data_IF_340775507103
#
_entry.id   IF_340775507103
#
_cell.length_a   1.000
_cell.length_b   1.000
_cell.length_c   1.000
_cell.angle_alpha   90.00
_cell.angle_beta   90.00
_cell.angle_gamma   90.00
#
_symmetry.space_group_name_H-M   'P 1'
#
loop_
_entity.id
_entity.type
_entity.pdbx_description
1 polymer ?
#
# COMPACT_ATOMS: atom_id res chain seq x y z
N UNK A 1 21.62 -4.98 12.60
CA UNK A 1 21.88 -3.95 11.38
C UNK A 1 20.63 -4.23 10.81
N UNK A 2 20.55 -3.46 9.75
CA UNK A 2 19.14 -3.66 8.87
C UNK A 2 19.91 -4.63 7.60
N UNK A 3 19.54 -5.64 7.35
CA UNK A 3 20.07 -6.74 5.83
C UNK A 3 19.74 -5.40 5.18
N UNK A 4 20.66 -5.12 4.13
CA UNK A 4 20.53 -3.99 2.58
C UNK A 4 19.39 -5.01 1.98
N UNK A 5 18.55 -4.44 1.27
CA UNK A 5 17.39 -5.05 0.39
C UNK A 5 17.55 -4.34 -1.00
N UNK A 6 17.67 -5.64 -1.80
CA UNK A 6 18.09 -5.32 -3.27
C UNK A 6 17.00 -5.24 -4.16
N UNK A 7 16.40 -3.55 -4.97
CA UNK A 7 15.41 -3.70 -5.71
C UNK A 7 15.62 -3.55 -6.90
N UNK A 8 15.13 -4.26 -7.65
CA UNK A 8 15.39 -3.63 -9.64
C UNK A 8 14.52 -2.68 -9.45
N UNK A 9 14.69 -1.82 -10.22
CA UNK A 9 13.56 -0.76 -10.61
C UNK A 9 13.39 -0.16 -12.13
N UNK A 10 12.22 -0.87 -12.49
CA UNK A 10 11.69 -0.74 -13.91
C UNK A 10 10.81 0.30 -13.75
N UNK A 11 11.39 1.30 -14.23
CA UNK A 11 10.62 2.44 -14.48
C UNK A 11 9.50 2.22 -15.72
N UNK A 12 10.00 1.31 -17.24
CA UNK A 12 9.20 1.18 -18.07
C UNK A 12 8.83 2.96 -19.10
N UNK A 13 7.61 2.47 -19.24
CA UNK A 13 6.92 3.84 -20.57
C UNK A 13 6.37 4.76 -20.02
N UNK A 14 5.69 6.02 -20.70
CA UNK A 14 4.63 6.46 -20.51
C UNK A 14 4.72 6.98 -18.99
N UNK A 15 3.97 7.56 -18.50
CA UNK A 15 3.89 8.04 -16.91
C UNK A 15 4.45 7.30 -15.97
N UNK A 16 5.07 6.00 -16.03
CA UNK A 16 5.70 4.95 -15.28
C UNK A 16 6.85 5.82 -14.91
N UNK A 17 8.08 6.45 -15.16
CA UNK A 17 8.91 6.88 -14.98
C UNK A 17 8.51 8.11 -13.92
N UNK A 18 7.72 9.03 -14.01
CA UNK A 18 6.77 10.09 -13.26
C UNK A 18 6.83 9.21 -11.43
N UNK A 19 5.60 8.15 -12.06
CA UNK A 19 5.11 7.52 -10.70
C UNK A 19 6.28 6.16 -10.07
N UNK A 20 7.45 6.15 -10.50
CA UNK A 20 8.49 5.44 -9.79
C UNK A 20 9.38 6.40 -9.02
N UNK A 21 9.84 7.21 -9.60
CA UNK A 21 10.18 8.73 -9.24
C UNK A 21 9.28 9.04 -7.68
N UNK A 22 8.29 9.02 -7.33
CA UNK A 22 8.03 9.40 -6.56
C UNK A 22 7.38 8.25 -5.53
N UNK A 23 7.74 6.93 -5.99
CA UNK A 23 7.89 5.75 -4.79
C UNK A 23 9.17 5.64 -4.50
N UNK A 24 10.05 6.05 -5.32
CA UNK A 24 11.83 6.11 -4.80
C UNK A 24 11.78 7.30 -3.66
N UNK A 25 11.31 8.56 -3.67
CA UNK A 25 11.02 9.46 -2.50
C UNK A 25 10.52 8.42 -1.24
N UNK A 26 9.60 7.89 -1.71
CA UNK A 26 8.93 7.06 -0.47
C UNK A 26 9.85 5.70 0.21
N UNK A 27 10.55 5.44 -0.64
CA UNK A 27 11.78 4.20 -0.23
C UNK A 27 12.56 5.35 0.75
N UNK A 28 13.13 6.11 0.18
CA UNK A 28 14.26 6.90 1.10
C UNK A 28 13.81 7.80 2.29
N UNK A 29 12.32 8.48 2.04
CA UNK A 29 11.90 8.55 3.38
C UNK A 29 11.76 7.31 4.20
N UNK A 30 11.40 6.43 3.80
CA UNK A 30 11.36 4.95 4.65
C UNK A 30 12.67 4.61 5.51
N UNK A 31 13.25 4.89 4.71
CA UNK A 31 15.09 4.66 5.30
C UNK A 31 15.29 5.99 6.52
N UNK A 32 15.00 6.88 6.12
CA UNK A 32 15.13 7.83 7.57
C UNK A 32 14.06 7.56 8.46
N UNK A 33 13.02 7.32 8.81
CA UNK A 33 11.95 6.92 9.45
C UNK A 33 12.63 6.07 10.03
N UNK A 34 12.93 4.90 9.63
CA UNK A 34 12.71 3.39 10.37
C UNK A 34 13.90 2.93 10.28
N UNK A 35 14.77 3.81 9.46
CA UNK A 35 16.29 2.75 9.69
C UNK A 35 16.38 1.68 8.15
N UNK A 36 15.58 1.58 7.36
CA UNK A 36 15.65 0.24 6.53
C UNK A 36 16.96 0.98 5.51
N UNK A 37 17.46 -0.19 4.25
CA UNK A 37 18.48 0.21 3.75
C UNK A 37 17.90 -0.44 2.42
N UNK A 38 18.06 0.13 1.04
CA UNK A 38 18.15 -0.51 -0.07
C UNK A 38 18.92 0.08 -0.84
N UNK A 39 19.08 -1.12 -2.03
CA UNK A 39 20.04 -1.15 -3.15
C UNK A 39 19.47 -0.93 -4.05
N UNK A 40 19.04 0.07 -4.61
CA UNK A 40 18.29 0.09 -5.86
C UNK A 40 19.21 0.12 -7.80
N UNK A 41 18.61 -0.98 -8.18
CA UNK A 41 19.06 -1.40 -9.71
C UNK A 41 18.12 -0.71 -10.96
N UNK A 42 18.64 -0.11 -11.87
CA UNK A 42 17.73 0.29 -13.07
C UNK A 42 17.70 -0.56 -13.94
N UNK A 43 16.95 -0.65 -14.47
CA UNK A 43 16.69 -2.01 -15.87
C UNK A 43 15.76 -1.36 -16.69
N UNK A 44 15.85 -1.51 -18.35
CA UNK A 44 15.54 -1.30 -19.30
C UNK A 44 14.32 -2.14 -19.43
N UNK A 45 13.23 -1.91 -19.64
CA UNK A 45 12.14 -2.61 -20.15
C UNK A 45 10.39 -2.14 -20.31
N UNK A 46 9.92 -2.77 -21.83
CA UNK A 46 8.94 -2.60 -22.31
C UNK A 46 9.41 -1.49 -23.82
N UNK A 47 8.65 -0.63 -23.95
CA UNK A 47 8.90 0.17 -25.36
C UNK A 47 10.14 0.99 -25.42
N UNK A 48 10.47 1.41 -24.13
CA UNK A 48 12.32 2.14 -23.94
C UNK A 48 13.34 0.91 -24.65
N UNK A 49 12.81 -0.49 -23.82
CA UNK A 49 13.86 -1.39 -24.23
C UNK A 49 13.81 -1.87 -26.16
N UNK A 50 12.88 -1.58 -26.33
CA UNK A 50 12.45 -1.80 -27.92
C UNK A 50 13.60 -0.84 -28.83
N UNK A 51 13.15 0.21 -28.03
CA UNK A 51 13.79 1.27 -28.61
C UNK A 51 15.59 1.32 -28.61
N UNK A 52 15.93 0.90 -27.70
CA UNK A 52 17.12 0.87 -26.90
C UNK A 52 18.41 -0.24 -27.75
N UNK A 53 17.57 -1.67 -27.37
CA UNK A 53 17.96 -3.00 -26.96
C UNK A 53 17.61 -3.73 -28.26
N UNK A 54 16.35 -3.21 -28.98
CA UNK A 54 15.67 -3.93 -30.19
C UNK A 54 14.47 -5.05 -29.81
N UNK A 55 14.37 -5.02 -28.37
CA UNK A 55 13.42 -5.99 -27.38
C UNK A 55 12.78 -5.75 -26.60
N UNK A 56 11.97 -6.04 -25.87
CA UNK A 56 10.82 -5.45 -24.86
C UNK A 56 11.55 -5.97 -23.24
N UNK A 57 12.07 -7.25 -23.75
CA UNK A 57 13.01 -7.76 -22.30
C UNK A 57 14.04 -7.99 -22.14
N UNK A 58 15.07 -7.43 -22.46
CA UNK A 58 16.57 -7.66 -22.05
C UNK A 58 17.15 -8.39 -21.40
N UNK A 59 17.96 -9.31 -21.82
CA UNK A 59 18.51 -10.59 -21.01
C UNK A 59 19.36 -10.13 -19.31
N UNK A 60 19.96 -8.44 -19.83
CA UNK A 60 20.18 -7.80 -18.74
C UNK A 60 19.42 -7.91 -17.86
N UNK A 61 18.15 -6.96 -18.50
CA UNK A 61 16.79 -6.75 -17.17
C UNK A 61 16.92 -8.23 -16.74
N UNK A 62 16.77 -9.02 -17.03
CA UNK A 62 16.29 -10.30 -16.28
C UNK A 62 17.51 -10.59 -15.47
N UNK A 63 18.84 -10.51 -15.96
CA UNK A 63 19.77 -11.08 -14.30
C UNK A 63 19.45 -9.58 -13.62
N UNK A 64 19.17 -8.40 -13.72
CA UNK A 64 18.97 -7.32 -12.69
C UNK A 64 18.00 -8.42 -11.76
N UNK A 65 16.88 -8.32 -12.34
CA UNK A 65 15.31 -8.98 -11.31
C UNK A 65 15.57 -9.94 -11.20
N UNK A 66 16.35 -11.09 -11.07
CA UNK A 66 16.74 -12.17 -10.68
C UNK A 66 17.75 -12.12 -9.72
N UNK A 67 18.29 -11.00 -9.52
CA UNK A 67 19.76 -10.82 -8.33
C UNK A 67 19.07 -9.51 -7.35
N UNK A 68 17.64 -9.00 -7.74
CA UNK A 68 16.87 -8.50 -6.19
C UNK A 68 16.25 -8.90 -5.46
N UNK A 69 16.30 -8.62 -4.37
CA UNK A 69 14.67 -9.53 -3.56
C UNK A 69 13.57 -8.89 -3.72
N UNK A 70 13.14 -7.94 -4.82
CA UNK A 70 11.95 -7.62 -5.29
C UNK A 70 11.99 -6.47 -6.55
N UNK A 71 11.14 -6.75 -6.88
CA UNK A 71 11.30 -6.06 -8.61
C UNK A 71 9.97 -4.53 -8.28
N UNK A 72 10.53 -3.42 -8.94
CA UNK A 72 9.40 -2.61 -8.29
C UNK A 72 9.15 -2.34 -10.00
N UNK A 73 8.33 -2.26 -11.06
CA UNK A 73 7.74 -1.75 -11.89
C UNK A 73 6.70 -0.73 -12.34
N UNK A 74 6.49 0.18 -12.62
CA UNK A 74 6.31 1.79 -13.66
C UNK A 74 4.81 0.86 -14.20
N UNK A 75 5.24 1.20 -15.39
CA UNK A 75 4.21 0.71 -16.61
C UNK A 75 4.81 0.53 -17.81
N UNK A 76 4.08 0.10 -18.73
CA UNK A 76 4.47 -0.19 -20.05
C UNK A 76 3.87 0.10 -21.41
N UNK A 77 4.01 -0.03 -22.33
CA UNK A 77 2.92 0.17 -23.33
C UNK A 77 2.87 1.42 -23.99
N UNK A 78 2.66 1.98 -25.43
CA UNK A 78 2.24 3.22 -26.00
C UNK A 78 1.99 2.91 -27.10
N UNK A 79 1.50 3.91 -28.06
CA UNK A 79 0.59 4.00 -29.42
C UNK A 79 2.59 3.38 -30.46
N UNK A 80 3.53 3.89 -30.23
CA UNK A 80 4.55 4.25 -30.85
C UNK A 80 4.52 2.65 -31.18
N UNK A 81 4.56 1.57 -30.60
CA UNK A 81 4.45 -0.14 -30.77
C UNK A 81 3.64 -0.96 -30.65
N UNK A 82 2.44 -0.16 -30.83
CA UNK A 82 1.16 -1.46 -31.50
C UNK A 82 1.18 -1.49 -32.39
N UNK A 83 1.26 -1.09 -33.59
CA UNK A 83 1.69 -1.60 -34.63
C UNK A 83 3.09 -2.91 -35.58
N UNK A 84 3.87 -2.97 -33.65
CA UNK A 84 4.95 -4.22 -34.41
C UNK A 84 4.42 -5.08 -34.55
N UNK A 85 5.14 -6.26 -34.72
CA UNK A 85 4.75 -7.90 -34.87
C UNK A 85 4.81 -7.96 -33.30
N UNK A 86 4.34 -8.89 -33.21
CA UNK A 86 3.98 -9.64 -31.29
C UNK A 86 5.01 -9.36 -30.29
N UNK A 87 6.04 -10.18 -31.01
CA UNK A 87 7.30 -10.60 -30.25
C UNK A 87 7.83 -8.99 -29.81
N UNK A 88 7.52 -8.12 -30.79
CA UNK A 88 8.35 -6.81 -30.38
C UNK A 88 7.03 -5.54 -29.88
N UNK A 89 6.68 -6.13 -29.05
CA UNK A 89 5.67 -5.20 -27.98
C UNK A 89 5.92 -5.32 -26.83
N UNK A 90 5.72 -4.19 -25.59
CA UNK A 90 6.21 -4.22 -24.53
C UNK A 90 5.01 -4.97 -24.19
N UNK A 91 4.48 -5.73 -24.09
CA UNK A 91 2.81 -6.13 -23.15
C UNK A 91 3.60 -7.49 -23.32
N UNK A 92 4.17 -8.11 -24.25
CA UNK A 92 5.01 -9.39 -24.81
C UNK A 92 6.08 -9.67 -23.79
N UNK A 93 6.88 -8.26 -23.23
CA UNK A 93 8.05 -8.32 -22.42
C UNK A 93 7.11 -8.62 -20.84
N UNK A 94 6.03 -7.98 -20.50
CA UNK A 94 5.18 -8.20 -19.27
C UNK A 94 5.07 -9.52 -19.19
N UNK A 95 4.18 -10.56 -20.55
CA UNK A 95 4.30 -11.86 -20.11
C UNK A 95 5.67 -12.93 -19.64
N UNK A 96 6.93 -12.26 -20.43
CA UNK A 96 7.53 -12.85 -20.26
C UNK A 96 8.49 -13.04 -19.02
N UNK A 97 8.58 -11.34 -18.65
CA UNK A 97 9.08 -11.12 -17.26
C UNK A 97 8.30 -12.49 -16.16
N UNK A 98 7.10 -11.82 -16.23
CA UNK A 98 6.36 -12.52 -15.16
C UNK A 98 6.48 -14.34 -15.43
N UNK A 99 6.75 -14.54 -16.50
CA UNK A 99 6.98 -16.51 -16.83
C UNK A 99 8.66 -16.75 -16.69
N UNK A 100 9.46 -15.66 -16.42
CA UNK A 100 10.74 -16.05 -16.27
C UNK A 100 11.07 -15.77 -14.66
N UNK A 101 10.24 -15.59 -14.28
CA UNK A 101 10.51 -15.13 -12.56
C UNK A 101 9.53 -15.82 -12.07
N UNK A 102 8.67 -17.04 -12.69
CA UNK A 102 8.01 -17.61 -11.82
C UNK A 102 6.81 -17.17 -10.82
N UNK A 103 6.44 -16.16 -11.67
CA UNK A 103 5.39 -14.97 -10.51
C UNK A 103 3.91 -15.76 -11.10
N UNK A 104 3.16 -16.48 -10.41
CA UNK A 104 1.95 -17.31 -10.78
C UNK A 104 0.53 -16.82 -9.83
N UNK A 105 1.08 -15.92 -8.91
CA UNK A 105 0.00 -15.23 -7.99
C UNK A 105 -0.24 -13.76 -8.38
N UNK A 106 -1.33 -13.33 -8.90
CA UNK A 106 -1.43 -11.65 -8.86
C UNK A 106 -2.15 -11.54 -7.73
N UNK A 107 -1.55 -10.08 -6.72
CA UNK A 107 -2.58 -9.60 -5.71
C UNK A 107 -3.15 -8.38 -6.40
N UNK A 108 -4.56 -7.80 -6.44
CA UNK A 108 -5.17 -6.91 -6.55
C UNK A 108 -5.83 -6.31 -5.07
N UNK A 109 -5.71 -5.70 -3.97
CA UNK A 109 -6.53 -5.14 -3.21
C UNK A 109 -7.31 -4.37 -3.66
N UNK A 110 -8.52 -3.98 -3.60
CA UNK A 110 -9.46 -2.92 -4.65
C UNK A 110 -10.16 -2.57 -2.49
N UNK A 111 -9.87 -1.59 -1.99
CA UNK A 111 -10.23 -1.25 -1.16
C UNK A 111 -10.70 0.60 -1.40
N UNK A 112 -11.72 0.52 -0.95
CA UNK A 112 -12.20 2.37 -1.07
C UNK A 112 -12.12 3.03 -0.32
N UNK A 113 -11.77 3.63 -0.12
CA UNK A 113 -11.55 5.23 0.91
C UNK A 113 -12.89 5.77 0.33
N UNK A 114 -13.33 6.02 1.82
CA UNK A 114 -14.35 6.99 2.84
C UNK A 114 -14.19 8.16 1.41
N UNK A 115 -13.42 8.93 2.10
CA UNK A 115 -12.82 10.15 1.17
C UNK A 115 -12.99 10.05 -0.30
N UNK A 116 -13.11 9.05 -0.89
CA UNK A 116 -13.05 9.11 -2.34
C UNK A 116 -14.46 8.87 -2.54
N UNK A 117 -15.20 8.10 -2.23
CA UNK A 117 -16.58 7.54 -2.62
C UNK A 117 -17.67 7.74 -3.51
N UNK A 118 -17.50 9.71 -3.49
CA UNK A 118 -18.01 10.25 -4.39
C UNK A 118 -17.15 10.66 -6.00
N UNK A 119 -15.87 9.87 -6.17
CA UNK A 119 -15.04 9.50 -7.39
C UNK A 119 -15.87 8.68 -7.87
N UNK A 120 -16.42 7.69 -7.23
CA UNK A 120 -16.74 6.70 -8.16
C UNK A 120 -18.54 6.79 -8.40
N UNK A 121 -18.70 5.91 -9.60
CA UNK A 121 -20.19 6.21 -9.95
C UNK A 121 -21.00 5.33 -9.78
N UNK A 122 -20.88 4.62 -8.58
CA UNK A 122 -21.67 3.84 -8.08
C UNK A 122 -21.90 4.64 -6.55
N UNK A 123 -23.37 4.36 -5.86
CA UNK A 123 -23.55 5.33 -4.90
C UNK A 123 -22.90 4.67 -4.12
N UNK A 124 -22.67 6.22 -2.95
CA UNK A 124 -21.58 5.76 -1.41
C UNK A 124 -21.84 4.51 -1.09
N UNK A 125 -23.63 4.70 -0.60
CA UNK A 125 -24.20 3.03 0.20
C UNK A 125 -23.97 1.77 -0.57
N UNK A 126 -23.57 1.77 -1.96
CA UNK A 126 -22.91 0.34 -1.99
C UNK A 126 -21.64 0.10 -2.07
N UNK A 127 -20.91 1.16 -1.67
CA UNK A 127 -19.19 0.88 -1.73
C UNK A 127 -18.73 0.92 -0.23
N UNK A 128 -19.80 0.77 0.86
CA UNK A 128 -19.43 1.41 1.99
C UNK A 128 -18.81 -0.02 2.78
N UNK A 129 -17.96 -0.10 3.10
CA UNK A 129 -16.84 -1.37 3.82
C UNK A 129 -16.03 -2.04 2.67
N UNK A 130 -16.30 -1.67 1.62
CA UNK A 130 -15.89 -2.35 0.32
C UNK A 130 -14.04 -2.12 0.48
N UNK A 131 -13.51 -3.71 0.76
CA UNK A 131 -12.62 -3.92 1.27
C UNK A 131 -12.04 -5.81 0.73
N UNK A 132 -11.45 -5.92 -0.55
CA UNK A 132 -11.51 -6.97 -1.48
C UNK A 132 -10.26 -6.99 -1.92
N UNK A 133 -9.59 -8.40 -1.62
CA UNK A 133 -8.53 -9.25 -2.17
C UNK A 133 -8.90 -9.76 -3.58
N UNK A 134 -8.66 -9.65 -4.69
CA UNK A 134 -8.61 -10.46 -5.98
C UNK A 134 -6.91 -11.09 -6.03
N UNK A 135 -6.91 -12.38 -6.17
CA UNK A 135 -6.07 -13.32 -6.58
C UNK A 135 -6.28 -14.14 -7.45
N UNK A 136 -5.53 -13.77 -8.38
CA UNK A 136 -5.59 -13.88 -10.17
C UNK A 136 -4.32 -15.04 -10.67
N UNK A 137 -4.78 -15.77 -11.08
CA UNK A 137 -3.41 -16.34 -11.71
C UNK A 137 -2.96 -15.54 -12.88
N UNK A 138 -1.44 -15.95 -12.95
CA UNK A 138 -1.07 -14.82 -13.77
C UNK A 138 0.05 -15.56 -14.92
N UNK A 139 0.46 -16.93 -15.02
CA UNK A 139 1.10 -17.52 -15.71
C UNK A 139 0.81 -18.80 -16.77
N UNK A 140 -0.58 -19.16 -16.55
CA UNK A 140 -1.10 -20.40 -17.36
C UNK A 140 -2.70 -19.85 -17.97
N UNK A 141 -3.23 -20.81 -18.01
CA UNK A 141 -4.89 -20.85 -19.06
C UNK A 141 -4.58 -20.09 -20.51
N UNK A 142 -6.01 -19.57 -20.86
CA UNK A 142 -5.60 -19.27 -21.96
C UNK A 142 -4.32 -18.25 -22.92
N UNK A 143 -4.19 -17.44 -21.74
CA UNK A 143 -2.85 -16.58 -21.89
C UNK A 143 -1.66 -16.78 -22.43
N UNK A 144 -1.74 -18.12 -22.24
CA UNK A 144 -0.18 -18.77 -22.28
C UNK A 144 -0.26 -20.51 -23.46
N UNK A 145 -1.82 -20.43 -23.40
CA UNK A 145 -2.24 -21.55 -23.93
C UNK A 145 -1.55 -21.24 -25.41
N UNK A 146 -1.85 -22.52 -26.23
CA UNK A 146 -1.40 -22.89 -28.00
C UNK A 146 -2.34 -21.34 -28.58
N UNK A 147 -1.87 -20.73 -29.43
CA UNK A 147 -2.37 -19.58 -30.18
C UNK A 147 -2.08 -20.01 -31.69
N UNK A 148 -3.06 -20.27 -32.52
CA UNK A 148 -2.73 -19.84 -34.01
C UNK A 148 -4.11 -20.14 -34.71
N UNK A 149 -3.54 -19.83 -36.11
CA UNK A 149 -4.67 -19.55 -37.36
C UNK A 149 -4.38 -20.21 -38.19
N UNK A 150 -6.22 -20.70 -39.07
CA UNK A 150 -5.73 -21.92 -39.86
C UNK A 150 -6.84 -22.08 -40.74
N UNK A 151 -7.30 -22.65 -41.74
CA UNK A 151 -8.11 -22.45 -43.03
C UNK A 151 -8.78 -24.00 -42.38
N UNK A 152 -10.20 -23.18 -41.73
CA UNK A 152 -11.21 -24.37 -41.95
C UNK A 152 -12.26 -24.66 -42.48
N UNK A 153 -13.21 -25.53 -42.22
CA UNK A 153 -14.58 -25.81 -43.26
C UNK A 153 -15.18 -24.67 -44.22
N UNK A 154 -14.86 -23.21 -43.29
CA UNK A 154 -16.03 -22.26 -43.58
C UNK A 154 -15.11 -21.57 -43.86
N UNK A 155 -13.90 -21.41 -43.89
CA UNK A 155 -12.42 -20.20 -44.07
C UNK A 155 -11.80 -19.69 -42.75
N UNK A 156 -11.19 -18.52 -42.54
CA UNK A 156 -10.49 -18.63 -41.79
C UNK A 156 -10.41 -19.19 -40.18
N UNK A 157 -10.17 -19.91 -39.30
CA UNK A 157 -10.40 -20.17 -37.82
C UNK A 157 -9.35 -19.25 -37.58
N UNK A 158 -9.42 -19.37 -35.65
CA UNK A 158 -8.71 -18.43 -35.11
C UNK A 158 -8.93 -19.64 -33.91
N UNK A 159 -8.11 -20.09 -33.00
CA UNK A 159 -8.14 -21.28 -32.07
C UNK A 159 -6.87 -20.39 -30.81
N UNK A 160 -7.45 -20.15 -29.75
CA UNK A 160 -6.78 -20.11 -28.41
C UNK A 160 -7.26 -21.40 -27.76
N UNK A 161 -5.95 -21.91 -27.05
CA UNK A 161 -6.47 -22.73 -26.23
C UNK A 161 -6.69 -22.24 -24.51
N UNK A 162 -7.41 -22.71 -23.77
CA UNK A 162 -7.35 -22.50 -22.15
C UNK A 162 -6.88 -24.43 -21.38
N UNK A 163 -5.99 -23.86 -20.45
CA UNK A 163 -5.15 -25.23 -20.30
C UNK A 163 -4.90 -24.74 -18.70
N UNK A 164 -5.12 -26.02 -17.56
CA UNK A 164 -4.38 -25.78 -16.56
C UNK A 164 -4.33 -27.31 -16.19
N UNK A 165 -3.27 -27.61 -15.43
CA UNK A 165 -2.97 -28.72 -14.57
C UNK A 165 -3.54 -28.69 -13.26
N UNK A 166 -3.38 -29.62 -12.13
CA UNK A 166 -3.79 -29.92 -10.62
C UNK A 166 -2.68 -28.89 -10.39
N UNK A 167 -1.24 -28.87 -10.22
CA UNK A 167 -0.04 -28.51 -9.66
C UNK A 167 -0.61 -26.65 -9.72
N UNK A 168 -0.88 -26.23 -10.73
CA UNK A 168 -0.91 -24.87 -11.58
C UNK A 168 -1.99 -24.41 -10.74
N UNK A 169 -3.67 -24.63 -10.53
CA UNK A 169 -4.83 -24.33 -9.58
C UNK A 169 -4.21 -24.20 -8.05
N UNK A 170 -3.76 -25.74 -7.78
CA UNK A 170 -3.70 -25.80 -6.13
C UNK A 170 -2.21 -25.30 -5.49
N UNK A 171 -1.45 -24.76 -6.52
CA UNK A 171 -0.81 -23.52 -5.89
C UNK A 171 -1.26 -22.26 -5.45
N UNK A 172 -2.01 -21.44 -6.58
CA UNK A 172 -2.18 -20.35 -6.31
C UNK A 172 -4.12 -20.28 -5.34
N UNK A 173 -4.31 -21.57 -5.01
CA UNK A 173 -5.62 -21.80 -4.28
C UNK A 173 -5.14 -21.84 -2.71
N UNK A 174 -3.90 -22.47 -2.70
CA UNK A 174 -3.72 -22.38 -1.01
C UNK A 174 -3.13 -21.66 -0.63
N UNK A 175 -2.38 -20.61 -1.60
CA UNK A 175 -1.80 -19.16 -1.58
C UNK A 175 -3.03 -17.66 -1.32
N UNK A 176 -4.50 -18.28 -1.92
CA UNK A 176 -5.92 -17.17 -1.55
C UNK A 176 -6.13 -17.61 -0.35
N UNK A 177 -6.26 -18.87 0.29
CA UNK A 177 -6.58 -19.62 1.44
C UNK A 177 -5.73 -19.01 2.68
N UNK A 178 -4.72 -18.75 2.42
CA UNK A 178 -3.50 -18.57 3.30
C UNK A 178 -3.50 -16.46 3.58
N UNK A 179 -4.23 -16.14 2.01
CA UNK A 179 -4.45 -14.62 2.40
C UNK A 179 -5.68 -14.19 3.08
N UNK A 180 -6.97 -15.44 2.95
CA UNK A 180 -7.84 -15.34 3.28
C UNK A 180 -8.30 -15.28 5.23
N UNK A 181 -7.03 -16.42 5.50
CA UNK A 181 -7.13 -16.75 6.99
C UNK A 181 -6.14 -15.26 7.54
N UNK A 182 -5.45 -14.44 6.89
CA UNK A 182 -5.12 -13.24 7.42
C UNK A 182 -6.43 -12.30 7.36
N UNK A 183 -7.16 -12.40 6.95
CA UNK A 183 -7.97 -10.98 6.61
C UNK A 183 -9.57 -11.65 7.25
N UNK A 184 -10.53 -11.25 6.52
CA UNK A 184 -12.16 -11.68 7.04
C UNK A 184 -12.16 -13.23 6.83
N UNK A 185 -11.23 -14.02 6.36
CA UNK A 185 -11.68 -15.76 6.22
C UNK A 185 -12.41 -16.21 5.50
N UNK A 186 -12.81 -15.42 4.56
CA UNK A 186 -14.12 -15.61 3.23
C UNK A 186 -13.53 -15.78 2.31
N UNK A 187 -13.42 -16.56 1.39
CA UNK A 187 -12.85 -16.90 -0.15
C UNK A 187 -14.12 -17.33 -1.15
N UNK A 188 -13.73 -16.54 -1.90
CA UNK A 188 -14.82 -16.41 -3.02
C UNK A 188 -13.84 -17.34 -4.15
N UNK A 189 -14.32 -18.93 -4.55
CA UNK A 189 -13.61 -19.15 -6.00
C UNK A 189 -14.68 -18.72 -6.88
N UNK A 190 -14.33 -18.18 -8.34
CA UNK A 190 -14.66 -17.97 -9.52
C UNK A 190 -14.41 -18.66 -10.35
N UNK A 191 -15.65 -19.15 -11.05
CA UNK A 191 -15.12 -19.94 -12.29
C UNK A 191 -16.39 -19.80 -13.54
N UNK A 192 -16.44 -21.06 -14.25
CA UNK A 192 -17.15 -20.79 -15.32
C UNK A 192 -17.54 -22.64 -15.28
N UNK A 193 -17.78 -23.37 -14.28
CA UNK A 193 -17.63 -24.39 -13.70
C UNK A 193 -19.41 -25.06 -14.76
N UNK A 194 -20.29 -24.37 -15.31
CA UNK A 194 -21.58 -24.69 -15.56
C UNK A 194 -21.13 -25.54 -17.15
N UNK A 195 -19.82 -24.35 -17.70
CA UNK A 195 -19.62 -24.73 -19.14
C UNK A 195 -18.33 -25.24 -19.37
N UNK A 196 -16.82 -25.29 -18.71
CA UNK A 196 -15.72 -25.33 -18.79
C UNK A 196 -15.05 -26.24 -18.44
N UNK A 197 -14.32 -27.10 -18.70
CA UNK A 197 -14.02 -28.65 -18.30
C UNK A 197 -12.51 -28.17 -17.69
N UNK A 198 -11.94 -26.70 -17.59
CA UNK A 198 -10.59 -26.07 -16.96
C UNK A 198 -11.28 -25.74 -15.26
N UNK A 199 -12.56 -25.27 -15.80
CA UNK A 199 -13.34 -24.90 -14.36
C UNK A 199 -13.67 -25.71 -13.48
N UNK A 200 -14.18 -26.48 -14.01
CA UNK A 200 -14.81 -28.23 -13.49
C UNK A 200 -13.13 -28.69 -12.59
N UNK A 201 -12.46 -28.59 -13.38
CA UNK A 201 -10.76 -29.39 -12.49
C UNK A 201 -10.75 -27.79 -11.52
N UNK A 202 -10.50 -26.54 -11.89
CA UNK A 202 -10.45 -25.94 -10.56
C UNK A 202 -11.51 -26.10 -9.38
N UNK A 203 -12.50 -26.12 -9.32
CA UNK A 203 -13.69 -26.29 -8.45
C UNK A 203 -13.48 -27.33 -7.88
N UNK A 204 -13.14 -28.72 -8.41
CA UNK A 204 -12.48 -29.93 -8.11
C UNK A 204 -11.26 -29.74 -6.86
N UNK A 205 -10.23 -28.82 -7.33
CA UNK A 205 -9.01 -28.08 -6.67
C UNK A 205 -9.56 -27.61 -5.59
N UNK A 206 -10.33 -26.76 -5.59
CA UNK A 206 -10.59 -26.45 -4.51
C UNK A 206 -11.19 -26.91 -3.22
N UNK A 207 -12.26 -27.83 -3.64
CA UNK A 207 -12.99 -28.43 -3.05
C UNK A 207 -12.15 -29.27 -2.01
N UNK A 208 -10.89 -29.77 -2.93
CA UNK A 208 -10.04 -30.78 -2.33
C UNK A 208 -9.26 -29.85 -1.02
N UNK A 209 -8.91 -28.56 -1.53
CA UNK A 209 -7.70 -28.08 -0.56
C UNK A 209 -8.79 -27.68 0.96
N UNK A 210 -9.76 -27.32 0.38
CA UNK A 210 -10.91 -26.38 1.53
C UNK A 210 -11.01 -26.98 3.20
N UNK A 211 -10.73 -28.80 2.68
CA UNK A 211 -10.69 -29.52 4.20
C UNK A 211 -9.06 -29.09 5.13
N UNK A 212 -8.39 -28.53 4.57
CA UNK A 212 -6.98 -28.65 4.86
C UNK A 212 -7.18 -26.75 5.78
N UNK A 213 -8.05 -25.86 5.27
CA UNK A 213 -8.03 -24.46 5.48
C UNK A 213 -9.61 -24.07 6.57
N UNK A 214 -10.03 -25.40 7.55
CA UNK A 214 -11.20 -25.26 8.12
C UNK A 214 -11.61 -24.35 8.69
N UNK A 215 -11.38 -23.02 8.89
CA UNK A 215 -11.69 -21.55 9.56
C UNK A 215 -11.95 -20.44 8.26
N UNK A 216 -11.35 -20.74 6.60
CA UNK A 216 -12.20 -20.37 6.05
C UNK A 216 -13.47 -20.87 5.22
N UNK A 217 -14.05 -19.88 5.33
CA UNK A 217 -15.01 -20.15 4.61
C UNK A 217 -15.46 -19.80 2.86
N UNK A 218 -16.21 -21.22 2.46
CA UNK A 218 -15.55 -20.74 1.08
C UNK A 218 -17.04 -21.13 0.18
N UNK A 219 -17.56 -20.32 -0.78
CA UNK A 219 -18.35 -19.56 -2.00
C UNK A 219 -18.01 -20.04 -3.24
N UNK A 220 -18.63 -20.87 -3.92
CA UNK A 220 -18.39 -21.06 -5.60
C UNK A 220 -18.73 -19.99 -6.02
N UNK A 221 -18.59 -18.74 -6.69
CA UNK A 221 -19.48 -17.96 -8.02
C UNK A 221 -18.96 -18.44 -9.31
N UNK A 222 -20.41 -18.17 -10.13
CA UNK A 222 -19.96 -17.82 -11.74
C UNK A 222 -19.16 -16.93 -12.13
N UNK A 223 -18.54 -16.34 -12.81
CA UNK A 223 -17.95 -15.50 -13.36
C UNK A 223 -18.74 -14.31 -13.34
N UNK A 224 -19.85 -14.61 -13.78
CA UNK A 224 -20.98 -14.08 -15.00
C UNK A 224 -22.17 -13.12 -13.72
N UNK A 225 -22.29 -14.07 -12.50
CA UNK A 225 -22.71 -13.12 -11.33
C UNK A 225 -21.42 -12.52 -10.38
N UNK A 226 -20.09 -12.95 -10.76
CA UNK A 226 -19.56 -12.34 -9.68
C UNK A 226 -19.27 -10.87 -10.06
N UNK A 227 -19.22 -10.76 -11.32
CA UNK A 227 -19.69 -9.44 -11.69
C UNK A 227 -20.55 -8.50 -11.62
N UNK A 228 -21.57 -9.08 -11.35
CA UNK A 228 -22.88 -8.58 -10.75
C UNK A 228 -22.86 -8.08 -9.66
N UNK A 229 -22.24 -9.05 -9.03
CA UNK A 229 -22.44 -8.92 -7.61
C UNK A 229 -21.34 -8.16 -6.71
N UNK A 230 -20.13 -7.35 -7.56
CA UNK A 230 -19.14 -6.86 -7.32
C UNK A 230 -20.00 -5.45 -7.86
N UNK A 231 -20.77 -5.37 -9.04
CA UNK A 231 -21.23 -3.66 -8.55
C UNK A 231 -23.13 -3.67 -7.58
N UNK A 232 -23.16 -5.25 -7.03
CA UNK A 232 -24.09 -5.10 -6.27
C UNK A 232 -23.71 -4.62 -4.67
N UNK A 233 -23.32 -5.12 -4.14
CA UNK A 233 -22.60 -5.67 -3.10
C UNK A 233 -21.16 -6.43 -2.99
N UNK A 234 -20.23 -5.62 -3.34
CA UNK A 234 -18.87 -5.57 -3.76
C UNK A 234 -18.24 -6.02 -1.63
N UNK A 235 -18.54 -5.00 -0.88
CA UNK A 235 -18.28 -5.33 0.61
C UNK A 235 -18.89 -7.03 1.18
N UNK A 236 -19.35 -7.69 0.21
CA UNK A 236 -19.27 -8.99 0.73
C UNK A 236 -18.40 -9.94 0.19
N UNK A 237 -17.65 -9.70 -0.71
CA UNK A 237 -16.39 -10.26 -1.11
C UNK A 237 -15.35 -9.55 0.18
N UNK A 238 -14.33 -11.32 0.30
CA UNK A 238 -13.22 -10.79 1.03
C UNK A 238 -11.81 -11.10 0.35
N UNK A 239 -11.93 -12.52 -0.03
CA UNK A 239 -10.70 -12.72 -1.16
C UNK A 239 -11.49 -13.52 -2.02
N UNK A 240 -11.10 -13.15 -3.36
CA UNK A 240 -11.30 -13.70 -4.55
C UNK A 240 -10.57 -14.55 -5.65
N UNK A 241 -10.89 -15.60 -5.50
CA UNK A 241 -9.41 -16.56 -6.30
C UNK A 241 -10.22 -16.71 -7.90
N UNK A 242 -9.60 -16.68 -8.89
CA UNK A 242 -9.67 -17.20 -10.33
C UNK A 242 -8.43 -17.11 -10.91
N UNK A 243 -9.50 -18.12 -12.48
CA UNK A 243 -7.85 -18.11 -13.58
C UNK A 243 -7.97 -16.64 -14.34
N UNK A 244 -6.75 -16.80 -15.24
CA UNK A 244 -5.91 -15.79 -15.33
C UNK A 244 -7.09 -14.84 -16.14
N UNK A 245 -7.39 -14.82 -17.31
CA UNK A 245 -8.83 -13.61 -17.87
C UNK A 245 -9.46 -13.46 -16.83
N UNK A 246 -10.48 -14.84 -16.17
CA UNK A 246 -11.30 -13.98 -15.42
C UNK A 246 -10.79 -13.21 -14.27
N UNK A 247 -9.31 -13.37 -13.48
CA UNK A 247 -9.28 -12.46 -12.85
C UNK A 247 -8.88 -11.18 -13.41
N UNK A 248 -8.32 -11.15 -14.50
CA UNK A 248 -8.04 -10.07 -15.38
C UNK A 248 -9.21 -9.04 -15.33
N UNK A 249 -10.26 -9.78 -16.24
CA UNK A 249 -11.74 -8.74 -16.36
C UNK A 249 -12.44 -8.40 -14.85
N UNK A 250 -11.97 -9.27 -13.60
CA UNK A 250 -12.94 -8.98 -12.31
C UNK A 250 -11.99 -8.07 -11.23
N UNK A 251 -10.47 -8.38 -11.70
CA UNK A 251 -9.73 -7.10 -10.82
C UNK A 251 -9.93 -5.57 -11.55
N UNK A 252 -9.93 -5.32 -12.83
CA UNK A 252 -10.31 -4.64 -13.43
C UNK A 252 -11.74 -3.95 -13.19
N UNK A 253 -12.83 -4.75 -13.02
CA UNK A 253 -13.90 -4.18 -12.49
C UNK A 253 -13.85 -3.86 -10.91
N UNK A 254 -13.41 -4.85 -10.24
CA UNK A 254 -13.16 -4.40 -9.02
C UNK A 254 -12.48 -2.67 -8.94
N UNK A 255 -11.64 -2.77 -9.77
CA UNK A 255 -10.65 -1.45 -9.65
C UNK A 255 -11.35 -0.33 -9.83
N UNK A 256 -12.52 -0.18 -10.64
CA UNK A 256 -13.64 0.68 -10.94
C UNK A 256 -14.31 1.51 -9.75
N UNK A 257 -14.82 0.22 -8.61
CA UNK A 257 -15.23 0.74 -7.66
C UNK A 257 -14.88 1.19 -6.85
N UNK A 258 -13.34 1.58 -6.67
CA UNK A 258 -13.03 2.93 -6.28
C UNK A 258 -12.56 4.03 -7.04
N UNK A 259 -13.53 4.65 -7.94
CA UNK A 259 -13.36 5.41 -9.00
C UNK A 259 -12.33 5.89 -9.87
N UNK A 260 -10.91 5.21 -9.60
CA UNK A 260 -9.88 5.23 -10.15
C UNK A 260 -9.06 4.17 -10.24
N UNK A 261 -8.95 3.48 -11.32
CA UNK A 261 -7.26 2.87 -11.78
C UNK A 261 -6.03 3.37 -10.86
N UNK A 262 -6.32 4.49 -11.01
CA UNK A 262 -4.78 5.45 -10.46
C UNK A 262 -4.82 4.93 -8.71
N UNK A 263 -5.69 4.27 -8.00
CA UNK A 263 -5.37 3.89 -6.61
C UNK A 263 -4.98 2.53 -6.22
N UNK A 264 -4.67 1.92 -7.67
CA UNK A 264 -4.56 0.24 -7.72
C UNK A 264 -3.65 -0.23 -7.60
N UNK A 265 -2.63 -0.79 -6.40
CA UNK A 265 -1.57 -1.63 -6.36
C UNK A 265 -1.43 -3.09 -6.73
N UNK A 266 -0.52 -3.42 -7.17
CA UNK A 266 -0.68 -4.91 -7.35
C UNK A 266 0.56 -5.45 -6.87
N UNK A 267 0.63 -6.65 -6.60
CA UNK A 267 1.55 -8.17 -6.36
C UNK A 267 1.63 -9.02 -7.30
N UNK A 268 3.00 -9.43 -7.66
CA UNK A 268 2.70 -10.56 -8.64
C UNK A 268 3.86 -11.32 -7.96
N UNK A 269 3.39 -12.25 -7.52
CA UNK A 269 4.22 -13.32 -6.34
C UNK A 269 4.97 -14.98 -6.82
N UNK A 270 5.96 -15.34 -6.46
CA UNK A 270 6.07 -16.56 -6.87
C UNK A 270 6.34 -17.36 -5.61
N UNK A 271 6.77 -18.80 -5.76
CA UNK A 271 7.13 -18.76 -4.42
C UNK A 271 7.96 -18.34 -3.25
N UNK A 272 7.90 -18.77 -1.99
CA UNK A 272 8.35 -17.81 -1.21
C UNK A 272 8.34 -16.39 -0.87
N UNK A 273 9.33 -15.32 -0.96
CA UNK A 273 8.82 -13.66 -0.60
C UNK A 273 9.39 -12.87 -2.16
N UNK A 274 9.62 -13.43 -2.81
CA UNK A 274 10.16 -12.78 -4.15
C UNK A 274 9.08 -12.75 -5.06
N UNK A 275 8.90 -10.76 -5.47
CA UNK A 275 7.46 -10.87 -6.22
C UNK A 275 7.92 -9.12 -6.92
N UNK A 276 7.30 -9.05 -7.89
CA UNK A 276 6.85 -8.14 -9.01
C UNK A 276 6.19 -6.91 -8.57
N UNK A 277 6.16 -6.11 -8.22
CA UNK A 277 4.66 -5.05 -7.77
C UNK A 277 5.03 -3.59 -8.73
N UNK A 278 3.55 -3.47 -8.87
CA UNK A 278 3.41 -2.56 -10.20
C UNK A 278 2.00 -1.84 -10.15
N UNK A 279 1.89 -0.50 -9.99
CA UNK A 279 0.49 -0.39 -10.15
C UNK A 279 -0.25 -0.85 -11.65
N UNK A 280 -1.87 -1.06 -11.22
CA UNK A 280 -2.63 -1.66 -12.19
C UNK A 280 -2.84 -1.14 -13.06
N UNK A 281 -2.56 0.32 -13.74
CA UNK A 281 -2.85 1.10 -14.50
C UNK A 281 -1.96 1.18 -15.61
N UNK A 282 -2.32 1.55 -17.06
CA UNK A 282 -0.99 1.48 -17.93
C UNK A 282 -0.12 2.60 -18.38
N UNK A 283 0.07 3.01 -19.12
CA UNK A 283 1.37 3.64 -19.20
C UNK A 283 0.92 5.24 -19.25
N UNK A 284 -0.64 5.42 -19.70
CA UNK A 284 -1.19 6.57 -19.64
C UNK A 284 -0.24 7.88 -20.75
N UNK A 285 0.29 7.29 -21.63
CA UNK A 285 0.82 8.24 -22.80
C UNK A 285 0.05 9.45 -22.97
N UNK A 286 -0.82 9.76 -22.77
CA UNK A 286 -1.88 10.97 -23.56
C UNK A 286 -1.44 12.07 -22.07
N UNK A 287 -1.12 11.64 -21.31
CA UNK A 287 -0.42 12.51 -20.14
C UNK A 287 1.00 12.32 -19.84
N UNK A 288 1.69 11.47 -20.10
CA UNK A 288 3.32 11.36 -20.02
C UNK A 288 3.53 12.77 -20.04
N UNK A 289 5.11 13.21 -18.87
CA UNK A 289 5.84 14.20 -18.93
C UNK A 289 4.86 15.70 -18.77
N UNK A 290 3.43 15.63 -18.36
CA UNK A 290 2.83 16.00 -18.03
C UNK A 290 2.44 16.94 -16.07
N UNK A 291 3.25 16.00 -15.52
CA UNK A 291 2.79 15.86 -14.01
C UNK A 291 1.38 15.84 -13.21
N UNK A 292 0.58 15.07 -14.47
CA UNK A 292 -0.55 14.71 -13.95
C UNK A 292 -1.20 13.17 -13.35
N UNK A 293 0.28 12.15 -13.69
CA UNK A 293 0.07 11.39 -13.49
C UNK A 293 -0.26 11.04 -11.75
N UNK A 294 -1.14 9.46 -11.41
CA UNK A 294 -1.65 9.51 -10.18
C UNK A 294 -0.35 8.33 -9.10
N UNK A 295 0.56 9.23 -8.63
CA UNK A 295 1.80 7.75 -8.21
C UNK A 295 1.32 7.30 -6.73
N UNK A 296 0.12 6.98 -6.37
CA UNK A 296 -0.77 6.19 -5.37
C UNK A 296 -0.54 4.77 -5.55
N UNK A 297 -1.07 4.65 -7.02
CA UNK A 297 -0.79 3.08 -7.22
C UNK A 297 0.36 2.01 -6.81
N UNK A 298 1.41 3.12 -7.21
CA UNK A 298 2.86 2.77 -7.40
C UNK A 298 3.37 2.90 -6.04
N UNK A 299 3.17 4.12 -5.51
CA UNK A 299 3.84 4.08 -3.53
C UNK A 299 2.76 2.87 -2.69
N UNK A 300 1.50 2.42 -3.36
CA UNK A 300 0.76 1.04 -2.60
C UNK A 300 1.07 -0.42 -3.17
N UNK A 301 1.90 -0.02 -3.98
CA UNK A 301 2.84 -1.51 -4.49
C UNK A 301 3.94 -1.48 -3.93
N UNK A 302 4.66 -0.20 -3.58
CA UNK A 302 5.91 -0.51 -2.74
C UNK A 302 5.38 -1.05 -0.97
N UNK A 303 4.25 -0.63 -0.83
CA UNK A 303 3.46 -1.15 0.47
C UNK A 303 3.51 -2.37 0.79
N UNK A 304 2.96 -3.03 -0.57
CA UNK A 304 2.56 -4.42 -0.34
C UNK A 304 3.93 -4.97 -0.59
N UNK A 305 5.42 -4.36 -1.35
CA UNK A 305 6.34 -4.58 -1.37
C UNK A 305 6.75 -5.50 0.11
N UNK A 306 6.75 -4.39 0.70
CA UNK A 306 7.70 -3.91 2.04
C UNK A 306 6.71 -5.24 2.95
N UNK A 307 5.23 -5.40 2.89
CA UNK A 307 4.87 -6.29 3.80
C UNK A 307 5.24 -7.85 3.50
N UNK A 308 5.07 -8.21 1.86
CA UNK A 308 5.24 -9.43 1.64
C UNK A 308 6.42 -10.42 1.08
N UNK A 309 7.25 -9.37 0.51
CA UNK A 309 8.86 -9.47 0.15
C UNK A 309 10.18 -9.06 1.26
N UNK A 310 9.29 -8.40 1.97
CA UNK A 310 10.48 -7.77 3.07
C UNK A 310 10.20 -8.06 4.58
N UNK A 311 8.76 -8.53 4.33
CA UNK A 311 8.60 -8.74 6.27
C UNK A 311 8.63 -7.19 7.19
N UNK A 312 8.28 -5.83 6.42
CA UNK A 312 8.18 -4.65 7.08
C UNK A 312 7.04 -3.92 7.26
N UNK A 313 6.09 -4.83 7.90
CA UNK A 313 4.99 -4.65 8.43
C UNK A 313 4.49 -3.01 8.47
N UNK A 314 5.62 -2.75 9.81
CA UNK A 314 5.64 -1.23 10.00
C UNK A 314 5.44 -0.26 9.49
N UNK A 315 6.44 -0.40 7.88
CA UNK A 315 6.94 0.71 6.69
C UNK A 315 5.94 0.73 5.94
N UNK A 316 5.05 -0.59 5.75
CA UNK A 316 4.08 -0.39 5.03
C UNK A 316 3.03 0.18 5.35
N UNK A 317 2.74 -0.63 6.73
CA UNK A 317 1.18 0.53 7.45
C UNK A 317 1.22 2.01 7.42
N UNK A 318 2.82 2.56 7.21
CA UNK A 318 3.16 3.92 7.69
C UNK A 318 2.40 4.65 6.25
N UNK A 319 3.15 3.89 5.36
CA UNK A 319 2.92 4.15 3.99
C UNK A 319 1.53 3.97 3.75
N UNK A 320 0.51 3.44 3.93
CA UNK A 320 -0.84 3.06 3.69
C UNK A 320 -1.36 4.03 4.49
N UNK A 321 -1.41 4.49 5.66
CA UNK A 321 -1.66 5.73 6.35
C UNK A 321 -1.32 7.02 5.82
N UNK A 322 -0.06 7.18 5.55
CA UNK A 322 0.05 8.44 5.07
C UNK A 322 -0.47 9.01 3.43
N UNK A 323 -0.88 7.78 2.77
CA UNK A 323 -2.06 7.78 1.33
C UNK A 323 -2.89 7.95 2.16
N UNK A 324 -3.50 7.79 3.15
CA UNK A 324 -4.96 7.77 3.88
C UNK A 324 -5.25 9.38 4.55
N UNK A 325 -4.00 9.85 5.09
CA UNK A 325 -3.91 11.34 5.73
C UNK A 325 -4.10 11.98 4.44
N UNK A 326 -3.19 11.70 3.65
CA UNK A 326 -3.35 12.77 2.64
C UNK A 326 -4.89 13.18 1.80
N UNK A 327 -5.29 11.97 1.79
CA UNK A 327 -6.86 11.92 0.98
C UNK A 327 -8.05 12.17 1.60
N UNK A 328 -7.81 12.05 3.22
CA UNK A 328 -8.60 12.60 4.14
C UNK A 328 -8.25 13.90 4.31
N UNK A 329 -6.99 15.18 3.91
CA UNK A 329 -7.29 16.26 3.91
C UNK A 329 -7.47 16.66 2.43
N UNK A 330 -8.01 16.09 1.88
CA UNK A 330 -8.87 16.17 0.52
C UNK A 330 -7.89 16.80 -0.69
N UNK A 331 -6.45 16.48 -1.06
CA UNK A 331 -5.31 16.23 -1.81
C UNK A 331 -6.06 15.78 -2.97
N UNK A 332 -6.04 15.68 -4.37
CA UNK A 332 -6.51 14.95 -5.37
C UNK A 332 -5.66 15.10 -6.57
N UNK A 333 -5.14 14.17 -7.04
CA UNK A 333 -4.89 13.64 -8.90
C UNK A 333 -5.97 14.32 -9.60
N UNK A 334 -5.53 14.31 -10.52
CA UNK A 334 -6.51 15.05 -11.98
C UNK A 334 -7.95 14.01 -11.75
N UNK A 335 -7.25 12.83 -11.80
CA UNK A 335 -8.21 11.13 -12.20
C UNK A 335 -9.10 11.16 -10.89
N UNK A 336 -8.70 11.18 -9.35
CA UNK A 336 -9.88 10.95 -8.39
C UNK A 336 -10.38 12.69 -7.87
N UNK A 337 -10.04 13.59 -8.42
CA UNK A 337 -11.08 15.08 -8.35
C UNK A 337 -11.74 15.06 -9.16
N UNK A 338 -13.26 15.28 -8.18
CA UNK A 338 -14.37 15.70 -8.79
C UNK A 338 -14.04 17.44 -9.35
N UNK A 339 -13.46 18.46 -8.54
CA UNK A 339 -13.37 19.37 -9.48
C UNK A 339 -11.82 19.39 -9.81
N UNK A 340 -11.44 19.44 -10.78
CA UNK A 340 -10.32 18.97 -11.64
C UNK A 340 -9.07 20.62 -11.67
N UNK A 341 -10.15 21.95 -11.73
CA UNK A 341 -9.29 22.92 -10.74
C UNK A 341 -8.49 23.01 -9.54
N UNK A 342 -9.07 21.89 -8.31
CA UNK A 342 -8.44 21.54 -7.51
C UNK A 342 -7.12 20.51 -7.39
N UNK A 343 -7.10 20.35 -8.53
CA UNK A 343 -6.18 18.84 -8.47
C UNK A 343 -4.87 19.18 -8.36
N UNK A 344 -3.73 18.25 -7.29
CA UNK A 344 -2.59 18.59 -7.31
C UNK A 344 -1.89 17.74 -8.42
N UNK A 345 -0.65 18.31 -8.91
CA UNK A 345 0.47 17.53 -9.34
C UNK A 345 0.90 16.33 -9.03
N UNK A 346 1.26 15.21 -9.90
CA UNK A 346 2.22 13.84 -9.16
C UNK A 346 3.58 14.12 -8.40
N UNK A 347 3.87 15.25 -8.56
CA UNK A 347 5.37 15.43 -7.36
C UNK A 347 4.43 16.34 -6.10
N UNK A 348 3.45 17.04 -6.37
CA UNK A 348 3.25 17.65 -4.96
C UNK A 348 2.04 16.32 -4.21
N UNK A 349 1.09 15.37 -4.88
CA UNK A 349 0.88 14.47 -4.13
C UNK A 349 1.96 13.55 -3.25
N UNK A 350 3.08 13.03 -4.45
CA UNK A 350 4.73 12.65 -3.65
C UNK A 350 4.68 13.36 -2.24
N UNK A 351 4.90 14.27 -2.25
CA UNK A 351 5.91 14.91 -1.12
C UNK A 351 4.84 15.02 -0.29
N UNK A 352 3.19 15.57 -0.53
CA UNK A 352 2.59 15.40 0.78
C UNK A 352 3.09 14.08 1.25
N UNK A 353 3.02 13.26 0.36
CA UNK A 353 2.61 11.75 1.08
C UNK A 353 4.29 11.22 1.83
N UNK A 354 5.36 11.85 1.09
CA UNK A 354 6.46 11.50 1.76
C UNK A 354 7.06 12.19 3.43
N UNK A 355 6.04 13.61 3.21
CA UNK A 355 5.94 14.59 4.60
C UNK A 355 5.18 13.69 5.47
N UNK A 356 4.05 13.00 5.13
CA UNK A 356 2.97 12.58 6.03
C UNK A 356 3.62 10.89 6.71
N UNK A 357 4.50 10.58 6.11
CA UNK A 357 5.13 9.13 6.63
C UNK A 357 5.99 9.85 7.72
N UNK A 358 5.67 9.22 8.95
CA UNK A 358 6.07 9.44 10.33
C UNK A 358 5.89 8.01 10.92
N UNK A 359 7.08 7.57 11.93
CA UNK A 359 6.63 6.24 12.66
C UNK A 359 5.61 6.56 13.89
N UNK A 360 4.67 5.62 13.59
CA UNK A 360 3.42 6.04 14.65
C UNK A 360 3.91 5.59 15.77
N UNK A 361 4.86 6.77 16.61
CA UNK A 361 4.71 5.68 18.06
C UNK A 361 4.08 6.08 18.89
N UNK A 362 2.76 6.62 18.60
CA UNK A 362 1.56 6.97 19.45
C UNK A 362 0.91 5.69 18.94
N UNK A 363 0.63 5.08 17.84
CA UNK A 363 0.10 3.77 17.50
C UNK A 363 0.51 2.69 18.14
N UNK A 364 2.02 2.44 18.44
CA UNK A 364 2.67 1.35 18.79
C UNK A 364 2.84 1.53 19.87
N UNK A 365 2.81 2.45 21.05
CA UNK A 365 2.39 2.54 22.61
C UNK A 365 1.03 2.46 23.12
N UNK A 366 0.30 2.76 22.33
CA UNK A 366 -1.27 2.46 22.55
C UNK A 366 -1.51 0.73 22.59
N UNK A 367 -0.80 0.00 21.12
CA UNK A 367 -1.23 -1.33 20.62
C UNK A 367 -0.01 -1.71 22.06
N UNK A 368 0.79 -1.59 22.63
CA UNK A 368 1.64 -2.00 23.37
C UNK A 368 1.16 -2.02 24.67
N UNK A 369 0.99 -3.44 25.41
CA UNK A 369 0.47 -3.35 26.81
C UNK A 369 1.05 -2.62 27.88
N UNK A 370 0.19 -2.17 28.75
CA UNK A 370 0.65 -1.26 29.52
C UNK A 370 1.66 -2.30 30.27
N UNK A 371 2.03 -3.44 30.66
CA UNK A 371 2.60 -4.35 31.18
C UNK A 371 4.11 -4.40 30.51
N UNK A 372 4.08 -3.85 29.24
CA UNK A 372 5.21 -3.77 27.73
C UNK A 372 5.62 -2.37 28.15
N UNK A 373 5.13 -1.71 28.91
CA UNK A 373 5.65 -0.25 28.90
C UNK A 373 4.64 0.33 27.78
N UNK A 374 3.61 0.22 27.28
CA UNK A 374 3.05 0.83 26.50
C UNK A 374 1.96 1.58 27.08
N UNK A 375 1.19 2.53 26.19
CA UNK A 375 -0.10 3.26 26.95
C UNK A 375 -0.86 2.28 26.89
N UNK A 376 -1.33 1.01 26.49
CA UNK A 376 -2.57 0.76 26.38
C UNK A 376 -3.94 1.32 25.51
N UNK A 377 -4.85 0.63 25.82
CA UNK A 377 -6.31 1.42 25.78
C UNK A 377 -6.18 2.72 26.59
N UNK A 378 -6.43 3.76 25.44
CA UNK A 378 -6.76 5.19 26.54
C UNK A 378 -8.27 5.59 26.26
N UNK A 379 -8.90 6.22 27.86
CA UNK A 379 -9.88 7.07 27.52
C UNK A 379 -9.89 8.13 27.24
N UNK A 380 -9.22 8.95 26.42
CA UNK A 380 -8.80 10.13 25.88
C UNK A 380 -8.32 9.57 24.14
N UNK A 381 -8.78 10.95 23.54
CA UNK A 381 -7.90 10.68 22.64
C UNK A 381 -6.96 11.38 22.44
N UNK A 382 -5.81 10.30 21.67
CA UNK A 382 -4.13 10.95 21.78
C UNK A 382 -3.87 11.25 19.57
N UNK A 383 -4.24 12.58 20.34
CA UNK A 383 -3.49 13.41 18.47
C UNK A 383 -1.83 14.04 18.42
N UNK A 384 -2.03 13.97 17.09
CA UNK A 384 -0.28 14.01 16.70
C UNK A 384 -0.79 15.84 16.30
N UNK A 385 0.43 16.23 16.25
CA UNK A 385 0.31 17.44 15.78
C UNK A 385 1.46 17.08 14.23
N UNK A 386 0.90 16.59 13.39
CA UNK A 386 1.26 17.03 12.08
C UNK A 386 1.80 18.22 11.77
N UNK A 387 1.18 19.47 11.67
CA UNK A 387 2.08 20.73 10.96
C UNK A 387 3.07 21.42 12.15
N UNK A 388 2.82 20.58 13.17
CA UNK A 388 3.97 21.33 14.11
C UNK A 388 3.24 22.47 15.01
N UNK A 389 2.15 22.99 14.36
CA UNK A 389 1.38 24.02 14.99
C UNK A 389 0.88 24.07 15.83
N UNK A 390 0.50 23.07 17.07
CA UNK A 390 0.37 23.38 18.01
C UNK A 390 1.94 23.18 18.97
N UNK A 391 2.79 22.66 18.49
CA UNK A 391 3.87 22.45 19.08
C UNK A 391 4.76 24.20 18.88
N UNK A 392 4.63 24.89 17.84
CA UNK A 392 4.71 26.03 17.84
C UNK A 392 3.68 27.07 18.88
N UNK A 393 2.52 26.54 18.39
CA UNK A 393 1.46 27.92 19.46
C UNK A 393 2.13 27.71 21.36
N UNK A 394 2.25 26.51 21.64
CA UNK A 394 3.15 26.29 22.74
C UNK A 394 4.31 26.57 23.09
N UNK A 395 5.17 27.07 22.04
CA UNK A 395 6.14 27.42 22.29
C UNK A 395 7.17 26.02 22.52
N UNK A 396 6.85 24.64 22.23
CA UNK A 396 8.00 24.13 22.65
C UNK A 396 8.57 23.34 21.18
N UNK A 397 8.43 23.97 19.69
CA UNK A 397 9.36 23.64 18.77
C UNK A 397 10.34 23.90 18.81
N UNK A 398 11.44 23.09 18.70
CA UNK A 398 12.94 23.83 18.54
C UNK A 398 13.06 23.39 16.71
N UNK A 399 12.74 24.94 15.94
CA UNK A 399 12.75 25.10 14.65
C UNK A 399 13.75 24.54 13.97
N UNK A 400 15.08 25.26 14.79
CA UNK A 400 15.98 24.34 14.16
C UNK A 400 16.63 22.54 13.52
N UNK A 401 15.68 22.27 14.91
CA UNK A 401 16.17 20.50 14.59
C UNK A 401 14.79 19.67 13.94
N UNK A 402 13.63 20.76 14.47
CA UNK A 402 12.25 19.67 13.69
C UNK A 402 11.67 18.86 14.74
N UNK A 403 12.18 19.41 16.42
CA UNK A 403 11.92 18.45 16.94
C UNK A 403 11.04 19.22 18.65
N UNK A 404 9.76 18.52 18.51
CA UNK A 404 9.06 19.76 19.75
C UNK A 404 9.92 18.86 21.04
N UNK A 405 9.97 19.85 22.49
CA UNK A 405 9.73 19.15 24.07
C UNK A 405 9.22 18.69 23.88
N UNK A 406 9.68 17.71 25.01
CA UNK A 406 8.22 16.83 25.95
C UNK A 406 7.57 18.38 26.54
N UNK A 407 6.29 18.48 27.08
CA UNK A 407 6.24 19.54 28.11
C UNK A 407 4.32 18.71 28.20
N UNK A 408 3.67 19.00 29.47
CA UNK A 408 2.44 18.90 30.18
C UNK A 408 1.68 20.35 29.93
N UNK A 409 0.34 20.34 29.50
CA UNK A 409 -0.10 21.39 29.68
C UNK A 409 -1.68 21.01 30.19
N UNK A 410 -2.02 21.87 30.93
CA UNK A 410 -3.33 21.60 31.23
C UNK A 410 -4.16 23.32 31.01
N UNK A 411 -4.98 22.93 30.24
CA UNK A 411 -5.51 23.75 29.37
C UNK A 411 -7.30 23.66 30.30
N UNK A 412 -8.16 24.89 30.46
CA UNK A 412 -9.22 25.10 30.74
C UNK A 412 -10.50 24.68 29.95
N UNK A 413 -11.57 24.40 30.12
CA UNK A 413 -12.77 24.40 28.47
C UNK A 413 -13.32 25.51 27.95
N UNK A 414 -12.44 26.47 29.11
CA UNK A 414 -12.39 27.84 27.76
C UNK A 414 -11.36 27.99 26.82
N UNK A 415 -10.66 27.05 26.77
CA UNK A 415 -9.04 27.44 26.53
C UNK A 415 -8.25 28.19 26.26
N UNK A 416 -8.22 28.40 27.74
CA UNK A 416 -7.20 29.19 28.64
C UNK A 416 -5.96 28.36 29.29
N UNK A 417 -4.67 28.67 29.24
CA UNK A 417 -3.52 27.84 29.67
C UNK A 417 -3.38 27.88 30.99
N UNK A 418 -3.75 26.94 31.97
CA UNK A 418 -3.74 27.09 33.79
C UNK A 418 -2.03 26.50 34.10
N UNK A 419 -1.85 25.28 32.92
CA UNK A 419 -0.72 25.46 33.67
C UNK A 419 0.44 24.86 32.63
N UNK A 420 1.97 24.81 32.20
CA UNK A 420 2.64 24.48 31.73
C UNK A 420 3.65 23.90 32.08
N UNK A 421 4.47 22.59 32.07
CA UNK A 421 5.60 22.31 32.41
C UNK A 421 6.35 21.94 31.17
N UNK A 422 7.62 21.89 30.66
CA UNK A 422 8.19 21.98 29.57
C UNK A 422 9.73 21.43 29.97
N UNK A 423 10.46 20.01 29.26
CA UNK A 423 11.55 19.82 29.37
C UNK A 423 12.41 19.25 28.45
N UNK A 424 13.64 19.57 28.98
CA UNK A 424 14.53 19.11 28.01
C UNK A 424 14.44 17.08 27.27
N UNK A 425 14.49 17.21 26.17
CA UNK A 425 14.61 16.24 25.80
C UNK A 425 15.41 14.90 26.76
N UNK A 426 16.54 15.32 27.51
CA UNK A 426 17.55 14.62 28.01
C UNK A 426 16.86 14.52 29.42
N UNK A 427 15.84 15.15 29.60
CA UNK A 427 15.44 14.90 30.98
C UNK A 427 13.89 13.57 30.93
N UNK A 428 13.97 12.58 31.80
CA UNK A 428 13.13 11.97 32.09
C UNK A 428 12.16 12.17 32.89
N UNK A 429 10.75 11.54 32.52
CA UNK A 429 9.58 12.02 33.36
C UNK A 429 9.30 11.29 34.46
N UNK A 430 9.79 11.22 35.81
CA UNK A 430 9.51 10.60 36.87
C UNK A 430 8.03 10.42 36.85
N UNK A 431 7.38 9.14 37.63
CA UNK A 431 5.94 8.67 37.69
C UNK A 431 5.25 9.89 38.53
N UNK A 432 6.00 10.61 39.03
CA UNK A 432 5.16 11.65 40.33
C UNK A 432 4.15 12.93 39.64
N UNK A 433 4.61 13.22 38.59
CA UNK A 433 3.52 14.11 37.44
C UNK A 433 1.79 13.17 37.09
N UNK A 434 1.91 12.27 36.96
CA UNK A 434 0.78 11.64 36.58
C UNK A 434 0.09 11.88 38.32
N UNK A 435 0.63 11.38 39.11
CA UNK A 435 -0.14 11.88 40.06
C UNK A 435 -0.73 13.11 40.08
N UNK A 436 -0.24 14.33 40.02
CA UNK A 436 -0.33 15.19 40.18
C UNK A 436 -1.69 15.57 38.91
N UNK A 437 -1.70 15.44 37.94
CA UNK A 437 -2.90 14.64 36.92
C UNK A 437 -4.24 14.38 37.78
N UNK A 438 -3.84 13.09 38.61
CA UNK A 438 -4.68 12.65 39.09
C UNK A 438 -5.40 13.55 40.02
N UNK A 439 -4.71 14.24 41.22
CA UNK A 439 -5.01 14.85 42.26
C UNK A 439 -6.38 15.71 41.89
N UNK A 440 -5.90 16.34 40.59
CA UNK A 440 -6.43 17.99 39.90
C UNK A 440 -8.18 17.25 39.58
N UNK A 441 -8.83 16.78 39.72
CA UNK A 441 -10.08 15.68 39.81
C UNK A 441 -10.67 16.53 41.67
N UNK A 442 -10.03 17.28 42.00
CA UNK A 442 -10.64 17.87 43.50
C UNK A 442 -10.78 19.14 43.43
N UNK A 443 -11.84 20.11 43.73
CA UNK A 443 -11.74 21.44 44.36
C UNK A 443 -11.13 22.11 45.37
N UNK A 444 -10.10 21.74 45.76
CA UNK A 444 -9.21 21.96 46.69
C UNK A 444 -7.59 22.23 46.45
N UNK A 445 -7.35 22.33 44.86
CA UNK A 445 -6.19 21.95 44.31
C UNK A 445 -5.36 23.38 44.41
N UNK A 446 -6.16 24.55 44.92
CA UNK A 446 -4.93 26.01 44.92
C UNK A 446 -3.84 25.92 45.72
N UNK A 447 -4.59 25.65 46.97
CA UNK A 447 -4.10 25.51 48.62
C UNK A 447 -2.88 24.36 48.50
N UNK A 448 -3.09 23.34 47.67
CA UNK A 448 -2.12 21.95 48.00
C UNK A 448 -0.96 22.59 46.73
N UNK A 449 -1.03 22.51 45.92
CA UNK A 449 -0.16 22.85 44.98
C UNK A 449 0.83 24.35 45.19
N UNK A 450 0.00 25.18 46.15
CA UNK A 450 1.01 26.70 47.07
C UNK A 450 1.98 25.36 47.98
N UNK A 451 1.14 25.01 48.63
CA UNK A 451 1.98 24.26 49.76
C UNK A 451 3.19 23.45 49.27
N UNK A 452 3.49 22.78 47.92
CA UNK A 452 4.32 21.71 47.24
C UNK A 452 5.21 22.40 46.43
N UNK A 453 4.89 23.34 46.47
CA UNK A 453 5.87 24.79 45.06
C UNK A 453 6.53 25.17 46.45
N UNK A 454 6.14 25.42 47.55
CA UNK A 454 7.22 26.03 48.70
C UNK A 454 8.16 24.84 49.11
N UNK A 455 7.89 23.67 48.75
CA UNK A 455 8.74 22.66 49.31
C UNK A 455 10.04 22.41 48.18
N UNK A 456 9.66 22.98 46.96
CA UNK A 456 10.45 22.40 45.85
C UNK A 456 10.86 23.68 45.41
N UNK A 457 11.05 24.71 45.84
CA UNK A 457 11.44 26.07 45.94
C UNK A 457 12.95 25.33 47.28
N UNK A 458 12.61 25.25 47.94
CA UNK A 458 13.66 24.94 49.32
C UNK A 458 14.50 24.02 49.02
N UNK A 459 14.30 22.52 47.60
CA UNK A 459 15.71 22.15 47.41
C UNK A 459 16.22 22.39 46.42
N UNK A 460 16.49 23.35 45.46
CA UNK A 460 16.87 23.73 44.40
C UNK A 460 17.62 25.33 44.46
N UNK A 461 19.16 24.72 45.27
CA UNK A 461 20.16 25.79 45.54
C UNK A 461 20.69 25.40 46.08
N UNK A 462 21.60 24.44 45.63
CA UNK A 462 23.09 23.96 45.31
C UNK A 462 23.73 22.88 44.01
N UNK A 463 23.54 24.66 43.28
CA UNK A 463 24.79 23.89 41.89
C UNK A 463 25.35 25.87 41.45
N UNK A 464 26.48 25.61 42.25
CA UNK A 464 27.13 26.94 41.89
C UNK A 464 27.61 26.83 40.43
N UNK A 465 27.29 28.20 39.68
CA UNK A 465 27.87 28.38 38.71
C UNK A 465 29.18 28.40 39.11
N UNK A 466 30.29 27.91 38.44
CA UNK A 466 31.57 28.38 38.12
C UNK A 466 31.50 28.91 36.80
N UNK A 467 31.51 29.96 36.36
CA UNK A 467 32.03 30.88 35.55
C UNK A 467 33.34 31.30 35.07
N UNK A 468 34.00 31.01 34.57
CA UNK A 468 35.40 31.61 34.08
C UNK A 468 35.84 30.82 32.55
N UNK A 469 35.77 31.45 31.58
CA UNK A 469 37.19 31.47 31.05
C UNK A 469 36.54 30.88 29.43
N UNK A 470 36.46 31.66 28.62
CA UNK A 470 36.84 30.74 26.98
C UNK A 470 35.57 30.85 26.44
#
# INVERSE_FOLDING_TARGET
>A
MADVKKIAVIAGDGIGPEVVAEAEKVLKRTEEVFGYRFETEHALFGGIAIDEKGTPLPEETLTVCKSADAVLLGAVGGPKWDNNSKELRPETGLLGIRKALGLFSNLRPAVVFDCLKDASTLKPEVLEGTDLMVVRELTGGIYFGEKFRREGAQGEEAVDTCVYNVTEVERIVRQAFVIAQGRSKRLASVDKANVLETSRLWREVVNRVAPEYPDVEVEHVLVDNCAMQLLRRPSSFDVIVTENMFGDILSDEAAMLTGSIGMLASASLGEGSFGLYEPVHGSAPDIAGQGLANPIATILSLALMFRTSFGYAEGADAIEAAVSDVLNAGHRTSDIAVDKSKAISTTEMGDLIVAAIQKQAHKAWINTPKDSNGLGQLNFPLASDITKQVARDYGILIEEEGVALRGLFIIDPEGELKYQVVNHNDIDMSLDLLRLAKEMKDEKWESELKRRLAVMSQRRLKIQHNKSGL
#
